data_IF_866127445420
#
_entry.id   IF_866127445420
#
_cell.length_a   1.000
_cell.length_b   1.000
_cell.length_c   1.000
_cell.angle_alpha   90.00
_cell.angle_beta   90.00
_cell.angle_gamma   90.00
#
_symmetry.space_group_name_H-M   'P 1'
#
loop_
_entity.id
_entity.type
_entity.pdbx_description
1 polymer ?
#
# COMPACT_ATOMS: atom_id res chain seq x y z
N UNK A 1 3.30 -34.75 63.86
CA UNK A 1 2.32 -34.14 62.68
C UNK A 1 2.99 -32.84 62.22
N UNK A 2 3.39 -32.64 61.42
CA UNK A 2 3.95 -31.23 60.33
C UNK A 2 4.04 -31.70 59.06
N UNK A 3 3.21 -31.52 58.21
CA UNK A 3 2.42 -31.75 57.00
C UNK A 3 3.36 -30.07 55.94
N UNK A 4 4.55 -30.69 54.86
CA UNK A 4 4.80 -29.83 54.53
C UNK A 4 4.36 -29.77 52.99
N UNK A 5 3.86 -28.67 52.67
CA UNK A 5 3.31 -28.10 51.41
C UNK A 5 4.85 -28.42 50.51
N UNK A 6 4.49 -29.04 49.07
CA UNK A 6 5.68 -28.67 48.21
C UNK A 6 4.89 -28.13 47.05
N UNK A 7 5.36 -26.63 47.08
CA UNK A 7 5.38 -25.74 45.75
C UNK A 7 5.30 -26.16 44.39
N UNK A 8 4.31 -26.35 43.91
CA UNK A 8 4.24 -25.99 42.69
C UNK A 8 4.96 -25.17 42.17
N UNK A 9 6.39 -25.26 41.38
CA UNK A 9 7.07 -24.28 40.43
C UNK A 9 6.67 -24.45 39.17
N UNK A 10 5.42 -23.51 39.02
CA UNK A 10 4.88 -23.19 37.38
C UNK A 10 5.92 -22.55 36.67
N UNK A 11 6.80 -23.63 35.31
CA UNK A 11 7.81 -23.08 34.87
C UNK A 11 6.69 -22.19 34.00
N UNK A 12 6.90 -20.39 34.01
CA UNK A 12 6.21 -19.51 32.93
C UNK A 12 7.25 -20.17 31.88
N UNK A 13 6.50 -20.51 30.96
CA UNK A 13 6.83 -20.66 29.55
C UNK A 13 7.47 -19.35 28.99
N UNK A 14 8.65 -19.30 28.15
CA UNK A 14 9.27 -18.12 27.27
C UNK A 14 8.23 -18.25 26.10
N UNK A 15 7.22 -17.41 25.92
CA UNK A 15 6.40 -17.08 25.02
C UNK A 15 7.09 -15.81 24.14
N UNK A 16 7.53 -16.49 22.96
CA UNK A 16 8.12 -16.00 21.94
C UNK A 16 7.24 -14.82 21.87
N UNK A 17 7.33 -13.68 21.89
CA UNK A 17 6.68 -12.28 21.52
C UNK A 17 6.69 -11.86 20.12
N UNK A 18 5.51 -12.31 19.63
CA UNK A 18 5.15 -11.47 18.33
C UNK A 18 5.64 -10.11 18.16
N UNK A 19 6.42 -9.85 17.20
CA UNK A 19 6.98 -8.36 16.87
C UNK A 19 5.71 -8.02 15.96
N UNK A 20 5.58 -6.75 16.31
CA UNK A 20 4.46 -5.72 15.27
C UNK A 20 5.39 -5.84 14.51
N UNK A 21 5.11 -5.80 12.74
CA UNK A 21 5.72 -6.10 12.02
C UNK A 21 6.35 -4.50 11.51
N UNK A 22 5.67 -3.53 11.93
CA UNK A 22 5.86 -2.34 11.92
C UNK A 22 5.64 -1.71 12.84
N UNK A 23 7.07 -0.93 13.29
CA UNK A 23 7.80 -0.31 14.43
C UNK A 23 9.31 -0.28 14.54
N UNK A 24 9.63 0.92 15.08
CA UNK A 24 10.97 1.48 15.16
C UNK A 24 11.76 1.11 16.19
N UNK A 25 13.28 1.10 16.66
CA UNK A 25 13.75 0.41 17.98
C UNK A 25 14.26 2.30 18.64
N UNK A 26 14.36 3.33 17.60
CA UNK A 26 14.55 4.49 18.15
C UNK A 26 13.59 5.68 17.17
N UNK A 27 12.63 6.64 17.65
CA UNK A 27 12.01 7.16 17.31
C UNK A 27 12.66 8.72 16.97
N UNK A 28 13.07 9.04 16.09
CA UNK A 28 13.83 10.34 15.55
C UNK A 28 12.93 11.48 16.32
N UNK A 29 11.89 11.38 15.95
CA UNK A 29 10.90 12.65 16.40
C UNK A 29 10.24 12.64 18.21
N UNK A 30 10.93 11.41 18.93
CA UNK A 30 10.50 11.38 19.97
C UNK A 30 12.04 11.58 20.81
N UNK A 31 12.90 11.47 20.22
CA UNK A 31 14.25 10.93 20.55
C UNK A 31 15.59 11.33 19.72
N UNK A 32 15.88 12.52 20.30
CA UNK A 32 17.31 13.19 18.85
C UNK A 32 18.65 12.39 19.12
N UNK A 33 18.34 11.13 19.89
CA UNK A 33 19.91 10.31 19.78
C UNK A 33 19.96 8.88 19.26
N UNK A 34 18.94 8.92 18.37
CA UNK A 34 19.05 7.76 17.31
C UNK A 34 19.95 7.83 16.10
N UNK A 35 20.25 6.53 15.99
CA UNK A 35 21.56 5.62 15.64
C UNK A 35 21.15 6.75 13.60
N UNK A 36 22.55 7.03 13.29
CA UNK A 36 22.23 7.23 12.05
C UNK A 36 22.08 5.69 10.64
N UNK A 37 20.90 6.34 9.54
CA UNK A 37 20.11 5.57 8.92
C UNK A 37 21.47 4.82 7.72
N UNK A 38 21.86 3.46 8.50
CA UNK A 38 23.33 3.49 6.85
C UNK A 38 22.32 3.32 5.55
N UNK A 39 22.93 4.55 4.87
CA UNK A 39 22.04 4.06 3.66
C UNK A 39 22.77 3.15 2.43
N UNK A 40 21.67 3.03 1.41
CA UNK A 40 21.84 1.80 0.24
C UNK A 40 22.85 2.60 -0.81
N UNK A 41 22.23 3.83 -1.03
CA UNK A 41 22.73 4.43 -2.06
C UNK A 41 23.23 4.54 -3.71
N UNK A 42 22.57 3.79 -4.06
CA UNK A 42 22.43 2.30 -5.34
C UNK A 42 21.24 1.73 -5.64
N UNK A 43 21.27 0.47 -6.48
CA UNK A 43 21.14 -0.44 -6.53
C UNK A 43 21.24 -1.72 -6.12
N UNK A 44 20.17 -2.55 -5.41
CA UNK A 44 20.58 -3.80 -4.44
C UNK A 44 19.25 -4.71 -5.32
N UNK A 45 19.88 -5.39 -6.12
CA UNK A 45 18.99 -6.93 -6.18
C UNK A 45 19.27 -8.07 -5.45
N UNK A 46 18.43 -8.49 -4.70
CA UNK A 46 18.77 -9.58 -4.26
C UNK A 46 18.05 -10.75 -4.95
N UNK A 47 18.32 -11.91 -5.30
CA UNK A 47 17.63 -13.34 -5.64
C UNK A 47 17.67 -14.35 -4.29
N UNK A 48 16.58 -14.68 -4.15
CA UNK A 48 15.97 -15.25 -2.79
C UNK A 48 16.28 -16.89 -3.24
N UNK A 49 16.71 -17.26 -4.34
CA UNK A 49 17.08 -18.99 -4.35
C UNK A 49 17.57 -19.55 -3.28
N UNK A 50 18.72 -18.48 -2.26
CA UNK A 50 19.31 -18.61 -1.13
C UNK A 50 19.63 -17.79 -0.26
N UNK A 51 19.99 -17.69 0.70
CA UNK A 51 20.20 -16.55 2.11
C UNK A 51 21.05 -15.40 1.75
N UNK A 52 20.76 -14.38 1.89
CA UNK A 52 21.84 -12.97 1.66
C UNK A 52 21.80 -12.26 2.66
N UNK A 53 22.80 -12.11 2.52
CA UNK A 53 23.40 -10.91 3.97
C UNK A 53 23.20 -9.55 3.91
N UNK A 54 22.34 -9.02 3.36
CA UNK A 54 21.61 -7.76 2.59
C UNK A 54 20.93 -7.64 3.51
N UNK A 55 20.22 -8.65 3.96
CA UNK A 55 18.61 -8.41 5.10
C UNK A 55 19.14 -9.38 6.22
N UNK A 56 18.26 -8.60 7.27
CA UNK A 56 18.27 -9.47 8.95
C UNK A 56 16.97 -10.27 8.65
N UNK A 57 16.93 -11.17 9.35
CA UNK A 57 15.76 -12.19 10.16
C UNK A 57 15.39 -11.58 11.71
N UNK A 58 14.34 -10.89 11.51
CA UNK A 58 14.06 -10.76 12.90
C UNK A 58 13.72 -11.74 13.83
N UNK A 59 13.31 -11.28 15.44
CA UNK A 59 13.91 -12.10 16.15
C UNK A 59 12.76 -13.21 16.20
N UNK A 60 12.65 -14.46 15.81
CA UNK A 60 11.27 -15.42 16.03
C UNK A 60 11.55 -15.86 14.79
N UNK A 61 12.37 -15.14 13.41
CA UNK A 61 12.21 -15.25 12.29
C UNK A 61 13.48 -16.75 12.09
N UNK A 62 12.87 -17.51 11.12
CA UNK A 62 14.21 -18.91 10.38
C UNK A 62 13.43 -19.03 9.34
N UNK A 63 13.98 -18.38 7.96
CA UNK A 63 13.97 -18.62 6.62
C UNK A 63 14.03 -20.16 6.10
N UNK A 64 13.30 -20.50 5.39
CA UNK A 64 14.29 -21.27 4.12
C UNK A 64 14.01 -21.02 2.97
N UNK A 65 14.53 -21.63 1.84
CA UNK A 65 15.19 -21.36 0.85
C UNK A 65 14.83 -22.45 -0.25
N UNK A 66 14.39 -21.80 -1.39
CA UNK A 66 13.98 -23.20 -2.71
C UNK A 66 14.75 -22.17 -4.03
N UNK A 67 14.09 -22.91 -5.19
CA UNK A 67 14.42 -22.38 -5.99
C UNK A 67 13.48 -21.34 -6.72
N UNK A 68 12.31 -21.37 -5.82
CA UNK A 68 11.50 -20.72 -6.31
C UNK A 68 11.64 -19.37 -5.20
N UNK A 69 12.47 -19.12 -4.28
CA UNK A 69 12.93 -17.82 -3.46
C UNK A 69 13.08 -18.33 -1.64
N UNK A 70 12.66 -16.72 -0.86
CA UNK A 70 12.54 -17.04 0.41
C UNK A 70 11.07 -17.50 1.03
N UNK A 71 11.29 -18.81 1.85
CA UNK A 71 9.87 -19.33 2.54
C UNK A 71 9.45 -18.37 3.65
N UNK A 72 8.54 -17.93 3.88
CA UNK A 72 8.24 -17.33 4.86
C UNK A 72 6.65 -18.17 5.04
N UNK A 73 6.94 -18.91 6.45
CA UNK A 73 6.26 -20.30 6.80
C UNK A 73 5.82 -20.05 7.84
N UNK A 74 4.28 -20.13 8.23
CA UNK A 74 3.62 -20.12 9.43
C UNK A 74 3.14 -21.33 9.93
N UNK A 75 3.94 -22.46 10.70
CA UNK A 75 3.51 -23.38 11.12
C UNK A 75 2.82 -23.48 12.19
N UNK A 76 2.50 -22.63 13.32
CA UNK A 76 2.39 -22.30 14.45
C UNK A 76 1.37 -20.68 14.91
N UNK A 77 0.81 -21.02 15.58
CA UNK A 77 -0.03 -19.79 16.21
C UNK A 77 0.96 -18.87 16.72
N UNK A 78 1.02 -17.49 16.49
CA UNK A 78 1.86 -16.70 16.59
C UNK A 78 3.18 -16.62 16.21
N UNK A 79 3.24 -17.35 14.62
CA UNK A 79 4.99 -16.91 13.83
C UNK A 79 4.45 -15.67 13.08
N UNK A 80 5.38 -15.13 12.62
CA UNK A 80 5.33 -14.18 12.03
C UNK A 80 6.98 -14.16 11.41
N UNK A 81 6.96 -15.07 10.82
CA UNK A 81 8.37 -14.81 9.81
C UNK A 81 8.73 -13.34 9.20
N UNK A 82 9.79 -12.64 9.47
CA UNK A 82 9.61 -10.98 8.85
C UNK A 82 11.31 -11.06 8.32
N UNK A 83 11.58 -10.37 7.65
CA UNK A 83 12.71 -10.12 7.21
C UNK A 83 13.12 -8.46 7.22
N UNK A 84 14.11 -7.75 7.43
CA UNK A 84 14.31 -6.27 7.10
C UNK A 84 15.45 -6.17 6.12
N UNK A 85 15.38 -4.84 4.87
CA UNK A 85 16.53 -4.90 4.37
C UNK A 85 17.92 -3.74 5.35
N UNK A 86 19.08 -4.40 5.43
CA UNK A 86 19.90 -3.72 6.51
C UNK A 86 20.56 -2.25 6.05
N UNK A 87 19.81 -1.64 4.75
CA UNK A 87 19.94 -0.29 4.49
C UNK A 87 18.72 0.40 4.07
N UNK A 88 18.30 1.61 4.30
CA UNK A 88 17.58 2.22 4.17
C UNK A 88 17.39 2.77 2.72
N UNK A 89 16.70 3.19 2.05
CA UNK A 89 16.57 3.97 1.12
C UNK A 89 15.59 5.47 1.46
N UNK A 90 16.28 6.62 0.75
CA UNK A 90 15.37 8.10 0.78
C UNK A 90 15.05 8.26 -0.52
N UNK A 91 13.69 8.14 -0.48
CA UNK A 91 12.86 7.94 -2.00
C UNK A 91 13.58 6.65 -2.48
N UNK A 92 12.90 6.65 -4.11
CA UNK A 92 13.10 5.25 -4.53
C UNK A 92 12.29 4.79 -5.57
N UNK A 93 12.44 3.36 -6.17
CA UNK A 93 11.63 2.09 -6.17
C UNK A 93 12.04 0.98 -5.84
N UNK A 94 11.22 0.63 -5.50
CA UNK A 94 11.37 -1.16 -4.54
C UNK A 94 10.22 -2.21 -5.50
N UNK A 95 10.60 -3.19 -5.98
CA UNK A 95 10.05 -4.03 -7.21
C UNK A 95 10.09 -5.48 -6.23
N UNK A 96 9.52 -6.24 -5.82
CA UNK A 96 9.38 -7.11 -5.08
C UNK A 96 8.47 -8.35 -6.38
N UNK A 97 9.25 -9.67 -6.64
CA UNK A 97 8.53 -10.84 -7.24
C UNK A 97 8.03 -11.71 -6.15
N UNK A 98 6.80 -11.94 -6.19
CA UNK A 98 6.17 -12.63 -4.84
C UNK A 98 5.28 -13.40 -5.19
N UNK A 99 4.54 -14.40 -4.20
CA UNK A 99 3.61 -14.85 -3.98
C UNK A 99 2.71 -14.76 -2.54
N UNK A 100 1.38 -14.23 -2.36
CA UNK A 100 1.38 -14.12 -0.90
C UNK A 100 0.51 -15.77 -0.54
N UNK A 101 0.71 -15.64 0.84
CA UNK A 101 -0.11 -16.95 1.20
C UNK A 101 -1.38 -17.40 1.20
N UNK A 102 -1.72 -18.41 0.97
CA UNK A 102 -3.12 -18.69 1.75
C UNK A 102 -3.48 -18.98 2.86
N UNK A 103 -5.01 -18.84 3.04
CA UNK A 103 -5.08 -19.09 4.40
C UNK A 103 -6.17 -18.24 5.36
N UNK A 104 -7.53 -18.44 5.96
CA UNK A 104 -8.14 -17.28 6.51
C UNK A 104 -7.40 -16.69 7.41
N UNK A 105 -7.30 -15.35 8.00
CA UNK A 105 -6.71 -14.78 8.51
C UNK A 105 -5.25 -14.44 8.53
N UNK A 106 -4.50 -15.17 7.08
CA UNK A 106 -3.75 -15.32 7.14
C UNK A 106 -2.81 -14.02 6.21
N UNK A 107 -1.67 -12.82 6.51
CA UNK A 107 -1.51 -12.18 5.88
C UNK A 107 0.27 -12.22 5.08
N UNK A 108 0.04 -12.03 3.90
CA UNK A 108 1.03 -11.40 3.31
C UNK A 108 1.11 -9.94 3.25
N UNK A 109 2.99 -9.35 3.58
CA UNK A 109 3.33 -7.78 3.77
C UNK A 109 4.35 -7.54 3.21
N UNK A 110 4.21 -6.00 2.37
CA UNK A 110 6.05 -6.17 2.13
C UNK A 110 5.40 -4.60 1.81
N UNK A 111 6.23 -3.81 2.67
CA UNK A 111 6.45 -2.39 3.73
C UNK A 111 7.56 -2.06 3.54
N UNK A 112 7.34 -0.78 3.05
CA UNK A 112 8.74 0.30 3.51
C UNK A 112 8.23 1.20 4.59
N UNK A 113 9.10 0.84 5.25
CA UNK A 113 8.90 1.66 6.94
C UNK A 113 10.19 2.40 7.49
N UNK A 114 10.03 3.58 7.73
CA UNK A 114 11.04 4.77 8.74
C UNK A 114 11.05 4.60 10.29
N UNK A 115 12.27 5.03 10.62
CA UNK A 115 12.48 5.22 12.12
C UNK A 115 11.32 5.63 12.73
N UNK A 116 10.53 6.75 12.04
CA UNK A 116 9.44 7.67 12.72
C UNK A 116 8.23 7.50 12.46
N UNK A 117 8.30 6.28 11.75
CA UNK A 117 6.79 5.49 11.48
C UNK A 117 6.10 5.96 10.03
N UNK A 118 7.00 6.66 9.02
CA UNK A 118 6.40 6.64 7.52
C UNK A 118 6.33 5.64 7.40
N UNK A 119 5.51 5.03 6.47
CA UNK A 119 5.37 3.61 6.45
C UNK A 119 4.46 3.89 4.55
N UNK A 120 4.88 2.81 3.44
CA UNK A 120 3.65 2.41 2.68
C UNK A 120 3.69 1.00 2.59
N UNK A 121 2.75 0.29 2.23
CA UNK A 121 2.65 -1.30 2.04
C UNK A 121 1.94 -1.52 1.25
N UNK A 122 2.10 -2.49 0.84
CA UNK A 122 1.39 -3.64 0.25
C UNK A 122 1.02 -4.82 0.87
N UNK A 123 -0.74 -5.09 1.07
CA UNK A 123 -0.86 -6.49 1.85
C UNK A 123 -2.07 -7.13 1.15
N UNK A 124 -1.77 -8.42 1.52
CA UNK A 124 -2.59 -9.53 1.07
C UNK A 124 -3.11 -10.37 2.26
N UNK A 125 -4.66 -10.39 2.01
CA UNK A 125 -5.39 -11.46 2.53
C UNK A 125 -5.77 -13.17 1.93
N UNK A 126 -4.81 -13.72 2.80
CA UNK A 126 -5.20 -15.32 1.60
C UNK A 126 -6.56 -16.17 1.69
N UNK A 127 -7.25 -15.62 2.22
CA UNK A 127 -8.67 -15.67 1.86
C UNK A 127 -9.56 -15.13 1.08
N UNK A 128 -8.51 -13.80 0.31
CA UNK A 128 -9.07 -12.92 -0.62
C UNK A 128 -7.74 -12.58 -1.91
N UNK A 129 -7.69 -14.15 -2.49
CA UNK A 129 -6.65 -14.42 -3.90
C UNK A 129 -6.61 -13.39 -4.77
N UNK A 130 -8.27 -12.95 -5.35
CA UNK A 130 -7.77 -11.65 -5.98
C UNK A 130 -8.25 -10.40 -5.14
N UNK A 131 -7.57 -10.05 -4.47
CA UNK A 131 -7.28 -8.79 -4.26
C UNK A 131 -6.05 -8.72 -3.26
N UNK A 132 -5.89 -7.07 -3.83
CA UNK A 132 -4.76 -6.68 -2.87
C UNK A 132 -4.72 -5.13 -2.41
N UNK A 133 -3.86 -4.96 -1.03
CA UNK A 133 -4.47 -3.54 -0.66
C UNK A 133 -3.16 -2.69 -0.33
N UNK A 134 -3.59 -1.57 -0.64
CA UNK A 134 -2.36 -0.57 -0.75
C UNK A 134 -2.49 0.16 0.50
N UNK A 135 -1.96 0.25 1.10
CA UNK A 135 -2.31 1.57 2.06
C UNK A 135 -1.01 2.74 2.88
N UNK A 136 -0.68 3.81 3.83
CA UNK A 136 0.36 4.53 4.09
C UNK A 136 0.01 5.25 5.20
N UNK A 137 0.94 5.35 6.17
CA UNK A 137 0.95 5.81 7.04
C UNK A 137 2.47 7.34 7.06
N UNK A 138 2.26 8.24 7.98
CA UNK A 138 3.00 9.37 7.84
C UNK A 138 3.13 9.71 9.24
N UNK A 139 4.32 9.36 10.11
CA UNK A 139 4.73 9.81 11.31
C UNK A 139 3.90 8.69 12.24
N UNK A 140 3.53 7.57 12.29
CA UNK A 140 2.64 6.62 12.87
C UNK A 140 1.37 7.28 13.01
N UNK A 141 0.78 8.14 12.76
CA UNK A 141 -0.80 8.87 12.46
C UNK A 141 -1.96 7.41 12.33
N UNK A 142 -2.35 7.35 13.19
CA UNK A 142 -3.40 5.90 12.80
C UNK A 142 -5.05 6.72 13.47
N UNK A 143 -4.71 7.83 13.75
CA UNK A 143 -6.59 8.83 13.87
C UNK A 143 -7.55 8.57 12.77
N UNK A 144 -7.07 8.15 11.85
CA UNK A 144 -8.00 7.54 10.30
C UNK A 144 -7.90 6.16 9.90
N UNK A 145 -8.69 5.58 9.54
CA UNK A 145 -8.07 3.77 9.10
C UNK A 145 -8.69 4.66 7.05
N UNK A 146 -8.41 5.70 6.82
CA UNK A 146 -9.28 6.09 5.03
C UNK A 146 -8.34 6.00 4.26
N UNK A 147 -6.77 5.50 4.58
CA UNK A 147 -5.71 5.51 3.78
C UNK A 147 -5.81 3.62 2.87
N UNK A 148 -6.40 2.85 3.43
CA UNK A 148 -6.31 1.54 2.68
C UNK A 148 -6.57 1.69 1.61
N UNK A 149 -6.65 1.16 0.76
CA UNK A 149 -7.42 1.02 -1.02
C UNK A 149 -7.36 -0.35 -1.23
N UNK A 150 -8.29 -1.27 -1.36
CA UNK A 150 -8.15 -2.68 -1.46
C UNK A 150 -8.50 -2.76 -3.23
N UNK A 151 -7.55 -3.17 -4.17
CA UNK A 151 -8.13 -3.50 -5.96
C UNK A 151 -8.07 -4.91 -5.81
N UNK A 152 -9.28 -5.42 -6.88
CA UNK A 152 -9.55 -6.18 -7.24
C UNK A 152 -8.39 -6.21 -8.87
N UNK A 153 -7.92 -7.71 -8.80
CA UNK A 153 -6.74 -7.95 -9.47
C UNK A 153 -7.21 -9.05 -10.41
N UNK A 154 -6.83 -9.25 -11.33
CA UNK A 154 -6.99 -10.53 -12.16
C UNK A 154 -6.80 -12.00 -12.37
N UNK A 155 -4.96 -11.48 -11.59
CA UNK A 155 -4.17 -12.68 -11.44
C UNK A 155 -4.23 -13.19 -9.53
N UNK A 156 -3.91 -14.67 -9.13
CA UNK A 156 -4.63 -15.20 -8.52
C UNK A 156 -3.20 -14.68 -7.36
N UNK A 157 -3.49 -14.39 -6.62
CA UNK A 157 -1.70 -13.47 -6.04
C UNK A 157 -1.20 -14.98 -4.65
N UNK A 158 -2.14 -16.01 -4.12
CA UNK A 158 -1.21 -17.14 -3.89
C UNK A 158 -0.40 -18.23 -4.91
N UNK A 159 -0.89 -18.15 -6.26
CA UNK A 159 -0.36 -19.23 -7.05
C UNK A 159 0.17 -18.63 -7.94
N UNK A 160 0.22 -17.45 -8.27
CA UNK A 160 0.70 -17.00 -9.19
C UNK A 160 1.93 -15.93 -8.94
N UNK A 161 3.31 -15.58 -9.53
CA UNK A 161 4.00 -14.70 -9.57
C UNK A 161 3.63 -13.39 -9.51
N UNK A 162 3.96 -12.30 -9.05
CA UNK A 162 3.19 -11.01 -9.32
C UNK A 162 4.24 -10.31 -9.60
N UNK A 163 4.82 -8.76 -9.77
CA UNK A 163 5.79 -7.85 -9.68
C UNK A 163 5.25 -6.90 -9.31
N UNK A 164 5.07 -6.87 -7.65
CA UNK A 164 4.46 -5.39 -7.02
C UNK A 164 5.72 -4.56 -7.30
N UNK A 165 5.14 -3.20 -7.28
CA UNK A 165 6.48 -1.85 -7.32
C UNK A 165 5.64 -1.23 -6.79
N UNK A 166 6.84 -0.34 -5.73
CA UNK A 166 6.21 0.69 -5.57
C UNK A 166 7.76 1.71 -5.57
N UNK A 167 6.76 2.78 -6.41
CA UNK A 167 8.05 4.03 -7.05
C UNK A 167 7.54 5.11 -6.16
N UNK A 168 8.26 6.00 -5.04
CA UNK A 168 8.11 6.96 -4.17
C UNK A 168 9.28 8.24 -4.66
N UNK A 169 8.71 9.42 -4.58
CA UNK A 169 9.74 10.38 -4.85
C UNK A 169 9.44 11.28 -3.42
N UNK A 170 9.52 12.47 -3.77
CA UNK A 170 8.84 13.84 -3.21
C UNK A 170 7.54 14.56 -3.33
N UNK A 171 7.08 13.77 -4.42
CA UNK A 171 6.03 14.13 -5.29
C UNK A 171 4.70 13.55 -5.16
N UNK A 172 4.82 12.02 -5.29
CA UNK A 172 4.53 11.02 -5.06
C UNK A 172 4.62 9.73 -4.52
N UNK A 173 3.57 8.75 -4.41
CA UNK A 173 3.86 7.37 -4.52
C UNK A 173 2.37 6.92 -5.71
N UNK A 174 3.56 5.62 -6.06
CA UNK A 174 3.28 4.75 -7.43
C UNK A 174 3.09 3.32 -7.26
N UNK A 175 1.62 3.04 -6.84
CA UNK A 175 1.67 1.18 -6.73
C UNK A 175 1.61 0.63 -8.22
N UNK A 176 2.43 -0.39 -8.64
CA UNK A 176 2.14 -1.13 -10.03
C UNK A 176 2.13 -2.44 -9.77
N UNK A 177 1.61 -3.09 -10.41
CA UNK A 177 1.56 -4.69 -10.65
C UNK A 177 2.08 -4.72 -12.16
N UNK A 178 3.30 -5.53 -12.41
CA UNK A 178 3.65 -6.08 -13.39
C UNK A 178 4.05 -7.99 -13.41
N UNK A 179 3.97 -8.15 -14.85
CA UNK A 179 4.49 -9.61 -15.14
C UNK A 179 5.90 -9.56 -14.93
N UNK A 180 6.29 -10.83 -14.27
CA UNK A 180 7.95 -11.29 -14.07
C UNK A 180 8.79 -11.14 -15.03
N UNK A 181 9.58 -10.32 -15.63
CA UNK A 181 10.25 -10.27 -17.00
C UNK A 181 9.82 -9.71 -17.57
N UNK A 182 8.86 -9.41 -18.21
CA UNK A 182 7.68 -8.77 -19.16
C UNK A 182 8.41 -7.62 -19.88
N UNK A 183 9.17 -6.78 -18.43
CA UNK A 183 9.17 -5.52 -18.66
C UNK A 183 7.82 -4.23 -18.51
N UNK A 184 6.62 -5.29 -18.77
CA UNK A 184 5.40 -4.30 -18.27
C UNK A 184 4.40 -4.26 -17.39
N UNK A 185 3.80 -2.94 -16.67
CA UNK A 185 3.63 -2.76 -14.97
C UNK A 185 2.21 -2.04 -15.58
N UNK A 186 1.31 -2.06 -15.05
CA UNK A 186 0.01 -1.51 -14.80
C UNK A 186 -0.31 -0.60 -13.53
N UNK A 187 -0.46 0.91 -13.40
CA UNK A 187 -0.79 1.61 -12.05
C UNK A 187 -1.78 0.93 -11.49
N UNK A 188 -1.98 0.88 -10.43
CA UNK A 188 -2.81 0.52 -9.24
C UNK A 188 -3.57 1.60 -8.65
N UNK A 189 -2.19 2.42 -8.41
CA UNK A 189 -2.65 3.59 -7.08
C UNK A 189 -1.25 5.01 -7.42
N UNK A 190 -1.76 6.25 -7.54
CA UNK A 190 -0.94 6.98 -7.68
C UNK A 190 -1.59 8.04 -6.26
N UNK A 191 -0.72 8.01 -5.09
CA UNK A 191 -0.65 9.35 -4.10
C UNK A 191 0.21 10.11 -4.30
N UNK A 192 -0.34 11.18 -4.41
CA UNK A 192 0.20 12.94 -4.73
C UNK A 192 0.58 13.20 -2.98
N UNK A 193 1.71 14.00 -2.93
CA UNK A 193 2.05 14.36 -1.38
C UNK A 193 1.03 15.31 -1.34
N UNK A 194 0.41 16.02 -1.91
CA UNK A 194 -0.52 17.14 -2.14
C UNK A 194 -1.71 16.46 -2.03
N UNK A 195 -2.09 15.27 -1.68
CA UNK A 195 -3.41 14.64 -1.49
C UNK A 195 -4.39 14.94 -0.31
N UNK A 196 -5.12 15.14 -0.19
CA UNK A 196 -6.20 15.41 1.19
C UNK A 196 -5.73 14.37 2.31
N UNK A 197 -5.67 13.59 2.25
CA UNK A 197 -5.00 12.20 2.68
C UNK A 197 -3.81 12.51 3.83
N UNK A 198 -2.55 13.10 2.59
CA UNK A 198 -1.58 13.70 3.65
C UNK A 198 -1.52 14.60 4.77
N UNK A 199 -3.03 15.16 4.84
CA UNK A 199 -2.75 16.59 5.73
C UNK A 199 -1.73 17.37 5.41
N UNK A 200 -1.67 18.44 4.02
CA UNK A 200 -0.81 19.48 3.71
C UNK A 200 0.60 18.86 3.87
N UNK A 201 1.00 17.46 3.43
CA UNK A 201 2.01 16.83 3.17
C UNK A 201 2.67 15.94 4.62
N UNK A 202 1.82 16.51 5.97
CA UNK A 202 2.47 15.88 7.36
C UNK A 202 2.64 14.69 7.50
N UNK A 203 1.44 13.96 6.88
CA UNK A 203 1.53 12.40 6.88
C UNK A 203 2.05 12.14 5.55
N UNK A 204 2.32 12.35 4.31
CA UNK A 204 3.24 11.85 3.47
C UNK A 204 4.38 11.38 3.48
N UNK A 205 4.85 9.67 3.06
CA UNK A 205 5.91 9.40 3.76
C UNK A 205 6.96 10.06 3.22
N UNK A 206 8.28 10.43 3.96
CA UNK A 206 8.98 11.52 3.07
C UNK A 206 10.46 11.33 4.25
N UNK A 207 10.56 10.12 4.63
CA UNK A 207 11.84 9.94 5.64
C UNK A 207 12.40 8.77 5.32
N UNK A 208 13.60 8.37 5.44
CA UNK A 208 14.30 7.43 4.85
C UNK A 208 13.76 6.19 5.57
N UNK A 209 13.33 5.54 5.40
CA UNK A 209 12.72 3.68 4.92
C UNK A 209 13.70 2.62 4.63
N UNK A 210 13.60 1.72 5.35
CA UNK A 210 13.87 0.07 4.91
C UNK A 210 12.77 -0.94 4.41
N UNK A 211 13.28 -1.94 3.84
CA UNK A 211 12.02 -2.55 3.31
C UNK A 211 11.61 -4.26 4.61
N UNK A 212 10.77 -4.30 4.60
CA UNK A 212 10.40 -5.36 5.62
C UNK A 212 9.34 -5.94 4.45
N UNK A 213 9.20 -7.30 4.43
CA UNK A 213 8.40 -8.50 4.21
C UNK A 213 8.37 -9.49 5.36
N UNK A 214 6.95 -9.60 5.40
CA UNK A 214 6.43 -10.89 6.37
C UNK A 214 5.59 -11.66 6.07
N UNK A 215 4.82 -12.84 6.80
CA UNK A 215 3.83 -13.43 7.03
C UNK A 215 3.90 -13.64 8.36
N UNK A 216 1.91 -13.00 8.62
CA UNK A 216 1.29 -12.97 9.77
C UNK A 216 0.26 -13.62 10.06
N UNK A 217 -0.46 -14.13 11.52
CA UNK A 217 -1.49 -14.26 11.55
C UNK A 217 -2.21 -12.68 12.36
N UNK A 218 -3.24 -12.43 11.24
CA UNK A 218 -3.79 -11.19 11.80
C UNK A 218 -5.34 -11.26 12.52
N UNK A 219 -6.28 -12.31 12.82
CA UNK A 219 -7.08 -13.08 14.05
C UNK A 219 -6.46 -14.21 14.64
N UNK A 220 -5.97 -14.02 15.22
CA UNK A 220 -5.30 -15.29 16.19
C UNK A 220 -6.54 -15.48 16.79
N UNK A 221 -7.14 -15.18 17.66
CA UNK A 221 -8.08 -15.02 18.37
C UNK A 221 -9.99 -13.75 18.35
N UNK A 222 -11.01 -14.00 17.73
CA UNK A 222 -12.15 -12.94 17.65
C UNK A 222 -12.37 -12.82 18.63
N UNK A 223 -12.15 -13.60 20.10
CA UNK A 223 -12.49 -12.86 21.19
C UNK A 223 -11.34 -11.78 22.00
N UNK A 224 -10.35 -11.50 21.46
CA UNK A 224 -9.82 -10.67 21.61
C UNK A 224 -10.85 -9.34 20.71
N UNK A 225 -10.43 -8.50 21.74
CA UNK A 225 -11.52 -7.04 21.35
C UNK A 225 -10.53 -5.92 21.16
N UNK A 226 -9.19 -6.15 21.68
CA UNK A 226 -8.05 -5.44 21.34
C UNK A 226 -7.74 -5.27 19.61
N UNK A 227 -8.02 -7.00 19.29
CA UNK A 227 -7.75 -7.47 17.88
C UNK A 227 -9.03 -7.14 16.93
N UNK A 228 -10.40 -6.52 17.93
CA UNK A 228 -11.92 -6.85 16.96
C UNK A 228 -11.63 -5.87 15.38
N UNK A 229 -10.76 -4.76 15.42
CA UNK A 229 -10.91 -4.43 13.70
C UNK A 229 -9.96 -4.95 13.18
N UNK A 230 -9.05 -5.33 13.31
CA UNK A 230 -7.88 -6.31 12.92
C UNK A 230 -8.43 -7.57 12.50
N UNK A 231 -9.19 -8.26 13.41
CA UNK A 231 -10.33 -9.54 12.68
C UNK A 231 -11.16 -8.89 11.56
N UNK A 232 -12.01 -7.83 11.98
CA UNK A 232 -13.20 -7.62 10.94
C UNK A 232 -12.19 -7.33 9.33
N UNK A 233 -10.86 -6.90 9.65
CA UNK A 233 -10.49 -6.47 8.26
C UNK A 233 -9.98 -7.80 7.78
N UNK A 234 -9.40 -9.02 8.60
CA UNK A 234 -8.82 -9.84 7.97
C UNK A 234 -10.65 -10.93 7.65
N UNK A 235 -11.11 -10.73 8.22
CA UNK A 235 -12.88 -11.58 7.75
C UNK A 235 -13.02 -12.46 8.33
N UNK A 236 -12.06 -13.37 8.92
CA UNK A 236 -12.37 -14.30 9.64
C UNK A 236 -11.34 -14.63 10.88
N UNK A 237 -11.57 -15.73 11.80
CA UNK A 237 -10.76 -15.38 12.96
C UNK A 237 -10.05 -17.19 12.11
N UNK A 238 -8.80 -17.03 12.84
CA UNK A 238 -7.58 -18.39 12.61
C UNK A 238 -8.40 -19.24 12.76
N UNK A 239 -8.11 -20.66 12.13
CA UNK A 239 -8.80 -21.80 12.65
C UNK A 239 -7.72 -22.91 12.77
N UNK A 240 -6.51 -22.56 13.01
CA UNK A 240 -5.28 -24.09 13.73
C UNK A 240 -5.43 -24.54 12.26
N UNK A 241 -5.92 -24.79 11.63
CA UNK A 241 -6.23 -26.12 10.60
C UNK A 241 -5.18 -25.71 9.27
N UNK A 242 -5.08 -26.39 8.22
CA UNK A 242 -4.38 -26.10 7.03
C UNK A 242 -2.78 -25.62 7.26
N UNK A 243 -1.83 -25.40 8.44
CA UNK A 243 -0.27 -25.25 8.50
C UNK A 243 0.39 -26.50 7.39
N UNK A 244 1.19 -25.78 6.59
CA UNK A 244 1.96 -24.22 6.55
C UNK A 244 1.81 -23.67 5.80
N UNK A 245 1.39 -22.49 6.07
CA UNK A 245 1.26 -21.33 5.45
C UNK A 245 2.39 -20.51 4.66
N UNK A 246 2.17 -20.32 3.55
CA UNK A 246 3.46 -19.77 2.84
C UNK A 246 3.44 -19.04 2.19
N UNK A 247 4.00 -17.74 2.63
CA UNK A 247 4.48 -16.54 1.38
C UNK A 247 6.18 -16.78 0.94
N UNK A 248 5.86 -16.77 -0.36
CA UNK A 248 7.42 -17.14 -1.45
C UNK A 248 7.81 -15.48 -2.18
N UNK A 249 8.79 -15.20 -1.28
CA UNK A 249 9.80 -13.79 -2.56
C UNK A 249 10.61 -14.40 -2.99
N UNK A 250 10.31 -13.96 -4.79
CA UNK A 250 11.92 -14.95 -5.63
C UNK A 250 12.53 -14.00 -5.62
N UNK A 251 12.23 -12.62 -5.53
CA UNK A 251 13.73 -11.45 -5.84
C UNK A 251 12.88 -10.36 -6.00
N UNK A 252 13.81 -9.36 -4.57
CA UNK A 252 13.80 -8.32 -4.83
C UNK A 252 14.63 -7.01 -5.03
N UNK A 253 14.09 -5.82 -5.97
CA UNK A 253 14.91 -4.77 -6.52
C UNK A 253 14.49 -4.02 -6.10
N UNK A 254 15.77 -2.78 -5.10
CA UNK A 254 15.71 -1.92 -4.39
C UNK A 254 16.63 -0.60 -4.96
N UNK A 255 16.02 0.10 -5.26
CA UNK A 255 16.65 1.22 -6.24
C UNK A 255 16.36 2.78 -5.29
N UNK A 256 17.74 3.20 -4.44
CA UNK A 256 18.14 4.57 -3.61
C UNK A 256 18.22 5.62 -4.67
N UNK A 257 17.43 6.40 -4.71
CA UNK A 257 17.09 8.02 -5.10
C UNK A 257 18.06 9.08 -4.37
N UNK A 258 18.42 8.57 -3.26
CA UNK A 258 18.68 9.79 -2.45
C UNK A 258 20.56 9.79 -2.29
N UNK A 259 20.82 11.31 -1.72
CA UNK A 259 22.39 11.24 -2.05
C UNK A 259 23.02 10.55 -0.44
N UNK A 260 22.42 9.44 -0.24
CA UNK A 260 22.51 8.60 0.98
C UNK A 260 24.00 8.03 0.54
N UNK A 261 24.98 7.22 1.39
CA UNK A 261 25.61 6.45 0.85
C UNK A 261 26.78 5.28 2.11
N UNK A 262 27.45 4.67 1.97
CA UNK A 262 27.95 3.51 2.86
C UNK A 262 29.04 4.60 3.94
N UNK A 263 29.17 5.53 3.74
CA UNK A 263 30.36 7.09 3.56
C UNK A 263 29.55 8.24 4.38
N UNK A 264 28.16 7.92 3.84
CA UNK A 264 27.37 9.28 4.37
C UNK A 264 25.99 8.93 4.60
N UNK A 265 25.63 8.17 5.74
CA UNK A 265 24.44 7.90 6.04
C UNK A 265 23.13 8.51 6.18
N UNK A 266 21.83 8.30 6.29
CA UNK A 266 20.77 9.19 6.37
C UNK A 266 20.53 9.74 8.14
N UNK A 267 20.35 10.86 8.00
CA UNK A 267 20.47 11.30 9.74
C UNK A 267 19.14 12.29 9.48
N UNK A 268 18.37 12.21 10.48
CA UNK A 268 17.85 13.26 11.04
C UNK A 268 18.05 14.45 11.98
N UNK A 269 18.04 15.66 11.16
CA UNK A 269 19.24 16.78 12.16
C UNK A 269 18.68 17.29 12.93
N UNK A 270 17.42 17.25 12.89
CA UNK A 270 16.25 17.86 13.59
C UNK A 270 15.19 16.78 14.20
N UNK A 271 14.04 17.25 15.17
CA UNK A 271 12.96 16.01 15.44
C UNK A 271 11.70 16.56 14.86
N UNK A 272 11.57 17.14 13.96
CA UNK A 272 10.48 17.05 13.19
C UNK A 272 9.90 16.14 12.09
N UNK A 273 10.73 15.00 11.93
CA UNK A 273 10.60 14.29 10.98
C UNK A 273 10.03 14.73 9.30
N UNK A 274 10.55 16.00 9.33
CA UNK A 274 10.29 16.38 7.68
C UNK A 274 11.15 16.53 6.84
N UNK A 275 10.91 15.84 5.44
CA UNK A 275 12.32 15.37 4.74
C UNK A 275 13.25 16.28 4.56
N UNK A 276 12.99 17.34 5.13
CA UNK A 276 14.19 18.96 4.75
C UNK A 276 15.10 18.46 6.07
N UNK A 277 14.64 17.89 7.01
CA UNK A 277 15.53 17.83 8.04
C UNK A 277 16.43 16.28 7.89
N UNK A 278 16.37 15.88 6.78
CA UNK A 278 17.43 14.76 5.88
C UNK A 278 18.21 14.94 5.57
N UNK A 279 19.58 14.44 6.14
CA UNK A 279 20.76 15.14 5.18
C UNK A 279 21.60 13.72 4.87
N UNK A 280 22.44 13.47 3.83
CA UNK A 280 21.62 14.19 2.69
C UNK A 280 20.79 13.88 2.10
N UNK A 281 20.36 15.59 1.46
CA UNK A 281 19.20 15.55 0.98
C UNK A 281 19.49 15.58 -0.32
N UNK A 282 18.39 15.66 -1.18
CA UNK A 282 18.19 15.27 -2.69
C UNK A 282 18.43 14.45 -3.67
N UNK A 283 18.19 14.33 -4.60
CA UNK A 283 18.20 12.98 -5.50
C UNK A 283 19.89 12.97 -6.05
N UNK A 284 20.63 12.11 -5.87
CA UNK A 284 21.74 11.70 -6.61
C UNK A 284 22.00 10.58 -7.65
N UNK A 285 20.95 9.54 -7.47
CA UNK A 285 20.49 8.52 -8.71
C UNK A 285 19.24 8.53 -9.50
N UNK A 286 19.24 8.73 -10.20
CA UNK A 286 17.34 8.58 -11.16
C UNK A 286 17.23 7.20 -10.93
N UNK A 287 15.84 6.67 -11.31
CA UNK A 287 15.29 6.06 -11.81
C UNK A 287 16.08 5.00 -12.51
N UNK A 288 16.88 4.02 -12.54
CA UNK A 288 17.88 3.47 -13.36
C UNK A 288 16.81 2.80 -14.47
N UNK A 289 16.80 3.50 -15.92
CA UNK A 289 16.51 2.50 -16.94
C UNK A 289 17.63 1.46 -16.95
N UNK A 290 17.14 0.38 -17.25
CA UNK A 290 17.99 -0.97 -17.49
C UNK A 290 18.81 -0.80 -18.22
N UNK A 291 20.16 -0.43 -17.98
CA UNK A 291 21.23 -0.02 -18.87
C UNK A 291 22.46 -1.62 -18.91
N UNK A 292 22.01 -2.27 -19.60
CA UNK A 292 22.70 -2.95 -20.63
C UNK A 292 23.61 -1.66 -21.37
N UNK A 293 24.60 -1.69 -21.40
CA UNK A 293 25.76 -0.77 -22.52
C UNK A 293 26.65 0.73 -21.20
N UNK A 294 27.96 -0.09 -21.13
CA UNK A 294 28.93 0.43 -20.51
C UNK A 294 29.22 1.94 -21.66
N UNK A 295 29.26 2.78 -21.11
CA UNK A 295 30.63 3.72 -21.09
C UNK A 295 30.16 5.35 -21.04
N UNK A 296 30.86 5.38 -20.20
CA UNK A 296 31.71 6.77 -20.23
C UNK A 296 31.27 8.22 -19.69
N UNK A 297 31.15 8.89 -18.55
CA UNK A 297 31.82 10.22 -18.27
C UNK A 297 31.91 11.33 -19.15
N UNK A 298 30.99 12.18 -19.14
CA UNK A 298 31.62 13.36 -18.56
C UNK A 298 30.38 14.73 -18.22
N UNK A 299 30.49 15.26 -17.34
CA UNK A 299 30.25 16.79 -17.06
C UNK A 299 29.83 18.03 -17.77
N UNK A 300 29.07 18.84 -17.89
CA UNK A 300 29.06 20.03 -17.82
C UNK A 300 28.15 20.83 -17.98
N UNK A 301 27.74 21.12 -16.78
CA UNK A 301 26.25 22.61 -17.13
C UNK A 301 26.54 23.62 -18.03
N UNK A 302 26.32 24.29 -19.27
CA UNK A 302 25.93 25.77 -19.75
C UNK A 302 24.85 26.05 -20.44
N UNK A 303 24.14 26.91 -19.13
CA UNK A 303 23.11 27.90 -20.32
C UNK A 303 24.05 28.69 -21.04
N UNK A 304 23.14 28.62 -22.79
CA UNK A 304 23.40 29.40 -23.52
C UNK A 304 21.99 29.92 -24.19
N UNK A 305 21.77 31.29 -23.94
CA UNK A 305 20.78 31.78 -24.94
C UNK A 305 21.03 31.93 -26.08
N UNK A 306 20.77 31.57 -27.72
CA UNK A 306 21.17 32.40 -28.87
C UNK A 306 19.83 31.88 -29.47
N UNK A 307 18.94 33.11 -30.22
CA UNK A 307 18.36 33.03 -31.44
C UNK A 307 18.71 32.63 -32.56
N UNK A 308 17.71 31.72 -32.90
CA UNK A 308 17.81 31.19 -34.82
C UNK A 308 16.85 31.07 -35.43
N UNK A 309 16.02 31.64 -35.85
CA UNK A 309 15.17 31.65 -37.31
C UNK A 309 14.91 30.26 -37.66
N UNK A 310 13.86 29.54 -37.56
CA UNK A 310 13.36 28.26 -38.73
C UNK A 310 11.92 28.96 -39.15
N UNK A 311 11.62 29.25 -40.05
CA UNK A 311 10.14 29.55 -41.03
C UNK A 311 9.24 28.39 -41.41
N UNK A 312 8.26 28.69 -40.97
CA UNK A 312 6.86 28.55 -41.50
C UNK A 312 6.75 27.15 -41.51
N UNK A 313 4.88 27.03 -40.85
CA UNK A 313 3.98 25.29 -40.78
C UNK A 313 3.08 25.95 -39.63
N UNK A 314 2.49 26.65 -40.36
CA UNK A 314 0.50 26.82 -40.18
C UNK A 314 -0.04 26.01 -39.04
N UNK A 315 -0.45 26.81 -38.09
CA UNK A 315 -1.36 26.83 -37.32
C UNK A 315 -2.64 27.60 -36.93
N UNK A 316 -3.87 27.44 -37.46
CA UNK A 316 -4.75 28.14 -37.49
C UNK A 316 -5.76 28.04 -36.31
N UNK A 317 -5.76 28.78 -35.32
CA UNK A 317 -6.20 29.13 -34.56
C UNK A 317 -7.35 30.38 -34.82
N UNK A 318 -8.40 30.22 -34.11
CA UNK A 318 -9.31 31.82 -34.76
C UNK A 318 -9.86 32.03 -33.27
N UNK A 319 -9.73 32.61 -32.71
CA UNK A 319 -9.75 33.87 -32.04
C UNK A 319 -10.93 34.70 -32.55
N UNK A 320 -12.43 34.67 -31.47
CA UNK A 320 -13.06 36.07 -31.35
C UNK A 320 -13.51 36.00 -30.14
N UNK A 321 -12.99 36.88 -29.69
CA UNK A 321 -14.08 38.17 -28.35
C UNK A 321 -14.60 38.99 -28.75
N UNK A 322 -15.27 39.60 -27.67
CA UNK A 322 -16.39 40.75 -27.99
C UNK A 322 -17.50 40.60 -28.09
N UNK A 323 -18.58 41.05 -26.93
CA UNK A 323 -18.54 41.86 -26.07
C UNK A 323 -20.10 42.14 -25.06
N UNK A 324 -20.09 42.33 -24.23
CA UNK A 324 -21.40 42.53 -23.36
C UNK A 324 -21.57 43.55 -23.12
N UNK A 325 -23.11 43.82 -23.31
CA UNK A 325 -23.17 45.21 -23.11
C UNK A 325 -25.04 45.33 -22.97
N UNK A 326 -25.08 45.74 -21.35
CA UNK A 326 -26.46 45.34 -20.71
C UNK A 326 -27.26 46.83 -21.11
N UNK A 327 -28.68 46.37 -21.30
CA UNK A 327 -29.43 47.30 -21.06
C UNK A 327 -30.78 46.54 -20.72
N UNK A 328 -31.65 47.45 -19.93
CA UNK A 328 -32.74 47.41 -19.25
C UNK A 328 -34.16 47.50 -20.04
N UNK A 329 -35.24 46.70 -19.54
CA UNK A 329 -36.66 47.07 -19.67
C UNK A 329 -37.65 46.04 -19.70
N UNK A 330 -38.16 45.16 -18.95
CA UNK A 330 -39.23 45.91 -18.73
C UNK A 330 -40.32 45.73 -18.93
N UNK A 331 -41.80 44.62 -18.50
CA UNK A 331 -42.79 45.10 -19.04
C UNK A 331 -43.55 43.81 -20.08
N UNK A 332 -44.87 42.87 -19.46
CA UNK A 332 -45.67 43.04 -18.11
C UNK A 332 -46.44 41.73 -18.91
N UNK A 333 -47.14 40.88 -18.45
CA UNK A 333 -48.34 40.40 -18.00
C UNK A 333 -49.30 39.85 -19.05
N UNK A 334 -49.94 38.17 -18.77
CA UNK A 334 -51.57 38.13 -19.35
C UNK A 334 -51.61 37.16 -20.66
N UNK A 335 -52.80 36.46 -20.77
CA UNK A 335 -53.22 35.77 -19.98
C UNK A 335 -54.04 34.83 -20.84
N UNK A 336 -54.01 33.36 -20.53
CA UNK A 336 -55.32 32.26 -21.08
C UNK A 336 -55.16 31.75 -22.48
N UNK A 337 -55.49 30.90 -22.87
CA UNK A 337 -56.29 29.54 -22.02
C UNK A 337 -56.22 28.37 -23.21
N UNK A 338 -56.49 26.92 -22.57
CA UNK A 338 -57.08 25.86 -23.12
C UNK A 338 -57.38 25.98 -24.66
N UNK A 339 -57.04 24.67 -25.16
CA UNK A 339 -57.55 23.49 -25.42
C UNK A 339 -57.54 22.49 -26.55
N UNK A 340 -57.23 21.42 -26.23
CA UNK A 340 -57.95 20.14 -27.35
C UNK A 340 -57.26 19.93 -28.63
N UNK A 341 -56.73 18.87 -28.93
CA UNK A 341 -57.11 17.43 -29.66
C UNK A 341 -57.15 17.59 -30.96
N UNK A 342 -56.38 16.67 -32.20
CA UNK A 342 -57.06 15.77 -32.61
C UNK A 342 -56.34 14.93 -33.03
N UNK A 343 -56.01 13.34 -33.10
CA UNK A 343 -56.05 12.59 -33.69
C UNK A 343 -55.87 12.27 -34.86
N UNK A 344 -54.71 11.20 -35.65
CA UNK A 344 -55.20 10.22 -35.84
C UNK A 344 -53.90 8.90 -36.37
N UNK A 345 -54.50 7.88 -36.38
CA UNK A 345 -53.23 6.54 -36.66
C UNK A 345 -53.28 6.07 -37.37
N UNK A 346 -52.76 4.88 -37.63
CA UNK A 346 -52.67 3.62 -39.04
C UNK A 346 -51.21 3.27 -38.49
N UNK A 347 -50.93 2.28 -39.38
CA UNK A 347 -52.03 0.86 -39.07
C UNK A 347 -50.77 -0.35 -39.22
N UNK A 348 -51.25 -1.64 -38.40
CA UNK A 348 -51.16 -2.79 -38.70
C UNK A 348 -50.49 -3.29 -39.40
N UNK A 349 -50.04 -4.87 -39.02
CA UNK A 349 -49.98 -6.01 -39.64
C UNK A 349 -50.06 -6.93 -38.79
N UNK A 350 -50.86 -8.65 -39.42
CA UNK A 350 -50.90 -9.89 -38.03
C UNK A 350 -49.98 -11.00 -38.37
N UNK A 351 -49.65 -11.84 -37.03
CA UNK A 351 -49.83 -13.20 -37.74
C UNK A 351 -49.18 -14.21 -36.84
N UNK A 352 -50.45 -14.96 -35.87
CA UNK A 352 -50.34 -16.98 -35.62
C UNK A 352 -49.12 -17.20 -34.85
N UNK A 353 -49.10 -17.90 -34.00
CA UNK A 353 -50.25 -18.74 -33.16
C UNK A 353 -49.53 -19.84 -31.95
N UNK A 354 -49.95 -19.96 -30.66
CA UNK A 354 -50.21 -20.92 -30.38
C UNK A 354 -48.51 -21.87 -29.55
N UNK A 355 -48.07 -22.27 -28.07
CA UNK A 355 -48.40 -23.19 -27.70
C UNK A 355 -48.29 -22.98 -25.89
N UNK A 356 -48.90 -23.65 -25.16
CA UNK A 356 -49.64 -23.83 -24.11
C UNK A 356 -48.36 -24.24 -22.86
N UNK A 357 -49.30 -23.14 -21.86
CA UNK A 357 -49.00 -23.45 -20.32
C UNK A 357 -47.72 -24.14 -19.39
N UNK A 358 -47.13 -23.54 -18.56
CA UNK A 358 -47.34 -24.09 -17.53
C UNK A 358 -45.89 -22.89 -15.89
N UNK A 359 -46.65 -23.25 -15.26
CA UNK A 359 -46.29 -21.73 -14.23
C UNK A 359 -45.25 -22.17 -13.65
N UNK A 360 -44.15 -21.24 -13.22
CA UNK A 360 -43.05 -21.18 -11.86
C UNK A 360 -43.39 -19.86 -11.52
N UNK A 361 -43.39 -19.07 -10.31
CA UNK A 361 -43.33 -18.28 -10.10
C UNK A 361 -41.94 -17.66 -9.84
N UNK A 362 -41.44 -16.10 -10.17
CA UNK A 362 -39.93 -15.48 -9.72
C UNK A 362 -40.78 -14.50 -8.68
N UNK A 363 -40.20 -14.26 -7.85
CA UNK A 363 -40.57 -13.70 -6.46
C UNK A 363 -39.17 -12.84 -6.94
N UNK A 364 -38.99 -11.66 -7.04
CA UNK A 364 -38.13 -10.80 -6.72
C UNK A 364 -37.91 -10.12 -5.84
N UNK A 365 -36.66 -10.26 -5.22
CA UNK A 365 -36.14 -9.18 -3.80
C UNK A 365 -34.47 -9.13 -4.34
N UNK A 366 -34.50 -8.36 -4.69
CA UNK A 366 -33.50 -7.01 -4.92
C UNK A 366 -33.51 -6.53 -3.73
N UNK A 367 -32.71 -6.64 -2.86
CA UNK A 367 -32.40 -5.53 -1.69
C UNK A 367 -31.32 -5.50 -1.36
N UNK A 368 -30.52 -4.63 -1.57
CA UNK A 368 -30.83 -3.22 -0.73
C UNK A 368 -29.62 -3.08 0.20
N UNK A 369 -28.64 -3.36 0.58
CA UNK A 369 -27.54 -3.64 1.35
C UNK A 369 -27.42 -1.75 1.88
N UNK A 370 -27.70 -1.65 3.28
CA UNK A 370 -27.66 -0.63 3.81
C UNK A 370 -26.18 0.16 3.84
N UNK A 371 -25.99 1.26 3.36
CA UNK A 371 -24.95 1.94 3.69
C UNK A 371 -25.02 2.71 4.93
N UNK A 372 -24.08 1.77 5.65
CA UNK A 372 -24.49 2.63 7.35
C UNK A 372 -23.20 3.49 7.56
N UNK A 373 -23.79 4.86 7.67
CA UNK A 373 -23.06 6.02 8.86
C UNK A 373 -22.46 5.40 10.13
N UNK A 374 -21.56 5.81 10.22
CA UNK A 374 -20.55 5.49 11.66
C UNK A 374 -21.53 6.50 12.69
N UNK A 375 -21.67 5.91 14.12
CA UNK A 375 -21.96 6.68 14.83
C UNK A 375 -21.38 7.17 15.77
N UNK A 376 -21.12 8.19 16.46
CA UNK A 376 -20.36 9.14 17.35
C UNK A 376 -20.47 8.98 19.08
N UNK A 377 -20.29 7.17 18.59
CA UNK A 377 -19.80 7.05 20.14
C UNK A 377 -18.93 5.94 20.37
N UNK A 378 -17.50 6.50 20.52
CA UNK A 378 -16.69 5.26 20.69
C UNK A 378 -15.44 6.49 20.94
N UNK A 379 -15.07 7.17 21.55
CA UNK A 379 -14.15 7.15 22.03
C UNK A 379 -13.46 7.10 23.74
N UNK A 380 -12.75 6.42 22.95
CA UNK A 380 -11.94 5.71 24.40
C UNK A 380 -11.16 4.60 23.83
N UNK A 381 -9.56 4.08 24.28
CA UNK A 381 -9.15 3.23 23.75
C UNK A 381 -8.66 3.09 22.63
N UNK A 382 -8.07 3.35 21.51
CA UNK A 382 -7.13 2.99 20.59
C UNK A 382 -5.78 3.94 20.64
N UNK A 383 -4.67 3.14 21.28
CA UNK A 383 -3.75 3.30 21.05
C UNK A 383 -2.30 1.79 20.28
N UNK A 384 -3.21 1.18 19.96
CA UNK A 384 -2.08 -0.33 19.34
C UNK A 384 -2.39 -0.57 17.99
N UNK A 385 -2.38 0.71 17.14
CA UNK A 385 -2.68 0.51 15.65
C UNK A 385 -1.22 0.57 14.50
N UNK A 386 -0.29 0.75 15.34
CA UNK A 386 0.83 0.07 14.43
C UNK A 386 1.44 -1.07 14.40
N UNK A 387 1.91 -1.88 13.80
CA UNK A 387 2.05 -3.24 14.15
C UNK A 387 1.35 -3.99 15.14
N UNK A 388 0.19 -4.96 14.58
CA UNK A 388 -0.59 -5.12 16.18
C UNK A 388 0.83 -6.67 15.61
N UNK A 389 1.46 -6.65 16.45
CA UNK A 389 2.11 -8.23 17.10
C UNK A 389 2.40 -7.60 18.69
N UNK A 390 1.98 -7.76 19.61
CA UNK A 390 2.35 -7.95 21.15
C UNK A 390 3.05 -7.03 21.86
N UNK A 391 2.93 -5.47 21.67
CA UNK A 391 3.96 -5.25 23.07
C UNK A 391 3.07 -4.54 24.27
N UNK A 392 2.14 -5.38 24.95
CA UNK A 392 2.30 -4.83 26.15
C UNK A 392 2.03 -5.81 27.14
N UNK A 393 3.19 -6.19 28.11
CA UNK A 393 3.08 -6.57 29.66
C UNK A 393 3.86 -5.55 30.46
#
# INVERSE_FOLDING_TARGET
>A
MFTKALSATVLLSTLSLVQAQTFSSCNPTENSSCPDDAALGGVQTTDFSQASSDWTELTGTTLTYSDDGALFTIEALLEAPTIQSNKYIMFGAVSAVMKASDGDSIVSSFILESDDLDEIDWEWLGNEPTQVQTNFFGKGDTSTYDRGVTYTISNDTVTTFVNYTIEWTAEKIVWSLGVPDSGTSTVMRTLLATDSLTINQTRYPQTPMIVKMGNWIACPDSSDTDLAGTCEWAGAAWNGDDVPYTMTVKSVTISDYGCGNSSNPYKYTDMTGDASSITPSGYCAGPLKNTDTSASSDSSVSAATSTGTVKDGVFVESSTSLGSATATGSDAAATGDSSTSVSLSTTTTSGSSVTTSASAQVSDSAAGKPKHKMGALDAGVMVLGLGIGYLVM
#
